data_IF_621033628038
#
_entry.id   IF_621033628038
#
_cell.length_a   1.000
_cell.length_b   1.000
_cell.length_c   1.000
_cell.angle_alpha   90.00
_cell.angle_beta   90.00
_cell.angle_gamma   90.00
#
_symmetry.space_group_name_H-M   'P 1'
#
loop_
_entity.id
_entity.type
_entity.pdbx_description
1 polymer ?
#
# COMPACT_ATOMS: atom_id res chain seq x y z
N UNK A 1 -6.04 27.52 -8.36
CA UNK A 1 -6.16 28.07 -7.02
C UNK A 1 -7.37 27.33 -6.31
N UNK A 2 -6.93 27.38 -5.37
CA UNK A 2 -8.05 26.51 -4.38
C UNK A 2 -8.97 27.42 -3.52
N UNK A 3 -10.51 27.24 -3.32
CA UNK A 3 -11.31 27.68 -2.47
C UNK A 3 -11.47 27.33 -1.10
N UNK A 4 -11.85 28.15 0.13
CA UNK A 4 -12.79 27.14 0.83
C UNK A 4 -14.32 27.63 0.83
N UNK A 5 -15.26 26.95 1.41
CA UNK A 5 -16.66 26.75 1.07
C UNK A 5 -16.95 26.09 2.52
N UNK A 6 -18.00 26.82 3.07
CA UNK A 6 -18.15 26.23 4.50
C UNK A 6 -19.66 25.96 3.95
N UNK A 7 -20.40 24.48 4.41
CA UNK A 7 -21.38 24.10 4.41
C UNK A 7 -21.89 23.60 5.73
N UNK A 8 -23.04 23.46 5.79
CA UNK A 8 -23.84 22.21 7.18
C UNK A 8 -22.63 22.16 8.37
N UNK A 9 -22.00 23.38 8.31
CA UNK A 9 -20.80 23.58 9.99
C UNK A 9 -19.65 22.78 9.37
N UNK A 10 -19.07 22.49 8.11
CA UNK A 10 -18.04 21.40 7.65
C UNK A 10 -17.59 22.56 6.67
N UNK A 11 -15.73 22.36 6.19
CA UNK A 11 -15.49 23.33 5.69
C UNK A 11 -14.80 22.34 4.36
N UNK A 12 -14.99 23.04 2.73
CA UNK A 12 -14.62 22.04 2.35
C UNK A 12 -13.93 23.00 1.07
N UNK A 13 -12.70 22.60 0.64
CA UNK A 13 -11.94 22.64 -0.06
C UNK A 13 -12.03 22.78 -1.19
N UNK A 14 -12.44 23.44 -2.40
CA UNK A 14 -12.37 23.08 -3.75
C UNK A 14 -11.17 23.33 -4.76
N UNK A 15 -10.86 22.60 -5.27
CA UNK A 15 -9.82 23.35 -6.25
C UNK A 15 -10.32 22.13 -7.91
N UNK A 16 -9.78 23.02 -8.71
CA UNK A 16 -9.29 22.43 -10.14
C UNK A 16 -8.34 21.65 -10.57
N UNK A 17 -8.32 20.60 -11.23
CA UNK A 17 -7.29 19.97 -11.73
C UNK A 17 -7.21 19.39 -13.46
N UNK A 18 -6.48 19.17 -13.91
CA UNK A 18 -6.41 18.42 -15.29
C UNK A 18 -6.13 17.06 -15.22
N UNK A 19 -7.13 16.25 -15.69
CA UNK A 19 -7.13 14.85 -15.71
C UNK A 19 -5.86 14.38 -16.84
N UNK A 20 -5.64 13.09 -16.97
CA UNK A 20 -4.60 12.54 -17.74
C UNK A 20 -5.02 12.96 -19.09
N UNK A 21 -6.15 12.57 -19.38
CA UNK A 21 -7.10 13.28 -20.74
C UNK A 21 -6.73 14.36 -21.23
N UNK A 22 -6.57 14.96 -20.34
CA UNK A 22 -6.16 17.22 -20.44
C UNK A 22 -7.72 17.48 -19.88
N UNK A 23 -8.48 16.77 -19.67
CA UNK A 23 -9.66 17.76 -18.84
C UNK A 23 -9.61 18.08 -17.72
N UNK A 24 -10.22 19.16 -17.50
CA UNK A 24 -10.07 20.12 -16.40
C UNK A 24 -11.02 19.70 -15.45
N UNK A 25 -11.09 18.99 -14.34
CA UNK A 25 -12.55 18.48 -12.93
C UNK A 25 -11.95 19.42 -11.97
N UNK A 26 -12.92 19.82 -11.11
CA UNK A 26 -13.02 19.83 -9.83
C UNK A 26 -12.96 18.83 -8.86
N UNK A 27 -12.14 18.91 -8.11
CA UNK A 27 -12.10 18.13 -6.46
C UNK A 27 -12.98 18.92 -5.31
N UNK A 28 -13.53 18.21 -4.48
CA UNK A 28 -13.96 18.51 -2.94
C UNK A 28 -13.64 17.73 -2.35
N UNK A 29 -12.99 18.12 -1.24
CA UNK A 29 -12.57 17.76 0.07
C UNK A 29 -13.31 18.36 1.25
N UNK A 30 -14.12 17.81 2.16
CA UNK A 30 -14.29 18.07 3.42
C UNK A 30 -13.60 18.10 4.57
N UNK A 31 -14.00 19.19 5.68
CA UNK A 31 -12.53 18.64 6.90
C UNK A 31 -13.79 19.13 7.56
N UNK A 32 -13.68 18.85 9.01
CA UNK A 32 -14.45 19.29 10.28
C UNK A 32 -14.07 20.87 10.95
N UNK A 33 -12.77 21.50 10.56
CA UNK A 33 -12.27 22.41 11.16
C UNK A 33 -12.22 23.47 9.56
N UNK A 34 -12.39 24.66 10.20
CA UNK A 34 -11.90 25.19 9.10
C UNK A 34 -9.84 25.75 9.18
N UNK A 35 -9.59 24.77 10.36
CA UNK A 35 -8.08 25.09 10.33
C UNK A 35 -7.33 23.78 9.66
N UNK A 36 -8.13 23.04 9.39
CA UNK A 36 -7.42 21.92 8.63
C UNK A 36 -7.77 22.09 7.20
N UNK A 37 -8.90 22.57 6.66
CA UNK A 37 -8.96 23.21 5.42
C UNK A 37 -7.95 24.31 5.31
N UNK A 38 -7.78 25.29 6.05
CA UNK A 38 -6.73 26.58 5.20
C UNK A 38 -5.58 25.69 5.63
N UNK A 39 -5.28 24.97 6.11
CA UNK A 39 -3.60 24.05 6.05
C UNK A 39 -3.88 23.20 4.82
N UNK A 40 -4.93 22.55 4.63
CA UNK A 40 -5.13 21.67 3.30
C UNK A 40 -4.74 22.89 1.73
N UNK A 41 -5.54 23.53 1.99
CA UNK A 41 -5.49 24.82 0.85
C UNK A 41 -4.03 25.44 0.74
N UNK A 42 -3.17 25.56 1.87
CA UNK A 42 -1.94 26.23 1.30
C UNK A 42 -0.79 24.46 0.79
N UNK A 43 -1.19 23.43 1.30
CA UNK A 43 -0.51 22.16 0.68
C UNK A 43 -0.86 22.27 -0.70
N UNK A 44 -2.20 22.33 -1.62
CA UNK A 44 -2.54 22.23 -2.88
C UNK A 44 -1.93 23.19 -3.63
N UNK A 45 -1.87 25.19 -2.73
CA UNK A 45 -1.67 25.86 -3.24
C UNK A 45 0.18 26.12 -3.99
N UNK A 46 1.20 25.59 -2.82
CA UNK A 46 1.80 24.95 -2.97
C UNK A 46 2.74 23.90 -3.85
N UNK A 47 1.61 22.94 -4.01
CA UNK A 47 1.76 21.66 -4.81
C UNK A 47 1.48 21.95 -6.21
N UNK A 48 0.54 23.30 -6.64
CA UNK A 48 -0.13 24.07 -7.74
C UNK A 48 1.14 24.80 -8.33
N UNK A 49 1.82 25.98 -7.64
CA UNK A 49 3.02 26.40 -7.98
C UNK A 49 4.41 25.45 -8.32
N UNK A 50 4.53 24.11 -7.73
CA UNK A 50 5.83 23.22 -8.10
C UNK A 50 5.69 22.86 -9.08
N UNK A 51 4.26 22.63 -9.79
CA UNK A 51 4.01 22.05 -10.59
C UNK A 51 4.25 20.60 -10.20
N UNK A 52 3.69 20.22 -9.27
CA UNK A 52 3.74 18.87 -8.49
C UNK A 52 2.16 18.54 -8.12
N UNK A 53 1.87 18.86 -8.67
CA UNK A 53 -0.13 18.46 -8.41
C UNK A 53 -0.36 17.57 -8.74
N UNK A 54 -0.07 16.22 -8.50
CA UNK A 54 -0.49 14.89 -8.39
C UNK A 54 -1.59 14.49 -7.60
N UNK A 55 -2.80 13.66 -8.63
CA UNK A 55 -3.77 13.94 -8.11
C UNK A 55 -3.81 11.87 -7.79
N UNK A 56 -3.75 11.43 -7.08
CA UNK A 56 -3.46 9.86 -7.27
C UNK A 56 -4.99 8.90 -7.90
N UNK A 57 -4.68 8.63 -9.00
CA UNK A 57 -5.90 8.13 -9.74
C UNK A 57 -6.26 6.61 -9.34
N UNK A 58 -5.74 6.19 -8.72
CA UNK A 58 -5.89 4.80 -7.51
C UNK A 58 -5.71 5.62 -5.97
N UNK A 59 -6.92 5.47 -5.59
CA UNK A 59 -7.43 5.46 -4.22
C UNK A 59 -7.18 4.31 -3.69
N UNK A 60 -7.14 3.34 -3.43
CA UNK A 60 -7.28 1.95 -2.65
C UNK A 60 -6.09 0.86 -3.32
N UNK A 61 -5.16 0.08 -2.57
CA UNK A 61 -4.35 -0.69 -2.34
C UNK A 61 -4.74 -1.67 -3.64
N UNK A 62 -6.26 -1.58 -3.82
CA UNK A 62 -6.36 -2.92 -4.75
C UNK A 62 -6.50 -2.18 -6.10
N UNK A 63 -6.73 -1.14 -6.41
CA UNK A 63 -6.44 0.11 -7.96
C UNK A 63 -5.49 0.03 -7.92
N UNK A 64 -4.30 0.29 -7.14
CA UNK A 64 -2.45 0.32 -7.24
C UNK A 64 -1.90 -0.91 -8.01
N UNK A 65 -2.97 -2.05 -7.16
CA UNK A 65 -1.76 -3.66 -7.38
C UNK A 65 -2.63 -3.86 -8.66
N UNK A 66 -3.79 -3.50 -9.11
CA UNK A 66 -4.19 -3.47 -10.33
C UNK A 66 -3.52 -2.95 -11.53
N UNK A 67 -3.32 -1.79 -11.30
CA UNK A 67 -2.73 -0.93 -12.27
C UNK A 67 -1.08 -1.44 -12.52
N UNK A 68 -0.22 -1.77 -11.41
CA UNK A 68 0.92 -2.14 -11.22
C UNK A 68 1.17 -3.70 -11.82
N UNK A 69 0.37 -4.50 -11.96
CA UNK A 69 0.36 -5.96 -12.08
C UNK A 69 0.18 -5.74 -14.37
N UNK A 70 -0.64 -4.34 -14.47
CA UNK A 70 -0.97 -4.75 -15.71
C UNK A 70 0.05 -3.69 -16.86
N UNK A 71 0.54 -2.48 -15.91
CA UNK A 71 1.50 -1.33 -16.30
C UNK A 71 2.87 -2.11 -16.24
N UNK A 72 3.28 -2.71 -15.25
CA UNK A 72 4.34 -3.01 -14.74
C UNK A 72 4.54 -4.54 -14.67
N UNK A 73 3.93 -5.52 -14.88
CA UNK A 73 4.17 -6.80 -14.24
C UNK A 73 4.07 -7.55 -15.18
N UNK A 74 3.51 -7.39 -16.12
CA UNK A 74 3.11 -7.84 -17.53
C UNK A 74 4.39 -7.56 -18.52
N UNK A 75 5.53 -6.89 -18.19
CA UNK A 75 5.89 -6.22 -19.11
C UNK A 75 7.82 -6.86 -18.24
N UNK A 76 7.72 -6.73 -16.62
CA UNK A 76 8.83 -6.56 -16.19
C UNK A 76 9.26 -8.00 -15.20
N UNK A 77 8.17 -8.68 -15.18
CA UNK A 77 8.20 -10.47 -14.99
C UNK A 77 8.75 -11.45 -15.68
N UNK A 78 9.37 -12.79 -15.64
CA UNK A 78 9.43 -13.62 -15.39
C UNK A 78 7.97 -14.71 -15.45
N UNK A 79 7.41 -15.18 -16.20
CA UNK A 79 6.57 -16.02 -16.20
C UNK A 79 6.14 -16.62 -14.78
N UNK A 80 7.38 -17.17 -13.87
CA UNK A 80 7.51 -18.16 -12.94
C UNK A 80 7.17 -16.41 -11.84
N UNK A 81 7.43 -15.21 -12.19
CA UNK A 81 7.46 -14.80 -11.28
C UNK A 81 6.15 -14.15 -11.04
N UNK A 82 5.61 -13.49 -12.05
CA UNK A 82 4.70 -12.74 -12.65
C UNK A 82 3.15 -14.06 -11.64
N UNK A 83 3.43 -14.78 -12.05
CA UNK A 83 2.11 -15.98 -11.28
C UNK A 83 2.43 -16.27 -10.00
N UNK A 84 3.66 -16.56 -9.19
CA UNK A 84 3.78 -16.25 -7.65
C UNK A 84 3.43 -15.16 -7.06
N UNK A 85 3.61 -13.80 -7.71
CA UNK A 85 3.79 -12.22 -7.35
C UNK A 85 1.57 -12.14 -7.30
N UNK A 86 1.33 -12.49 -8.36
CA UNK A 86 -0.53 -13.04 -8.88
C UNK A 86 -0.80 -13.59 -7.69
N UNK A 87 -0.48 -14.69 -7.20
CA UNK A 87 -0.27 -15.57 -5.90
C UNK A 87 -0.77 -15.21 -4.39
N UNK A 88 0.61 -14.28 -4.36
CA UNK A 88 0.99 -13.39 -3.00
C UNK A 88 -0.39 -12.34 -2.91
N UNK A 89 -0.40 -11.60 -4.10
CA UNK A 89 -1.75 -10.36 -4.00
C UNK A 89 -3.08 -10.88 -4.24
N UNK A 90 -3.65 -12.08 -4.73
CA UNK A 90 -5.06 -12.83 -4.62
C UNK A 90 -5.37 -13.45 -3.12
N UNK A 91 -4.15 -14.22 -2.76
CA UNK A 91 -4.39 -14.77 -1.23
C UNK A 91 -3.88 -14.02 -0.17
N UNK A 92 -3.42 -12.93 -0.27
CA UNK A 92 -2.96 -12.74 1.41
C UNK A 92 -2.82 -11.13 1.64
N UNK A 93 -2.56 -10.66 0.03
CA UNK A 93 -2.55 -9.08 -0.36
C UNK A 93 -4.48 -8.57 0.23
N UNK A 94 -4.82 -8.50 -1.10
CA UNK A 94 -6.43 -8.47 -1.65
C UNK A 94 -7.44 -8.34 -0.54
N UNK A 95 -7.48 -9.78 0.60
CA UNK A 95 -8.73 -10.24 0.86
C UNK A 95 -8.03 -9.37 2.25
N UNK A 96 -6.84 -8.54 2.95
CA UNK A 96 -6.88 -7.99 4.22
C UNK A 96 -6.57 -7.07 3.70
N UNK A 97 -5.83 -6.09 2.84
CA UNK A 97 -5.80 -4.38 2.75
C UNK A 97 -6.18 -4.12 1.77
N UNK A 98 -6.61 -5.05 0.47
CA UNK A 98 -7.25 -4.71 -0.78
C UNK A 98 -8.58 -3.17 -0.49
N UNK A 99 -9.14 -2.93 -0.04
CA UNK A 99 -9.95 -2.17 0.20
C UNK A 99 -9.61 -0.30 0.93
N UNK A 100 -8.12 -0.79 1.58
CA UNK A 100 -7.69 0.22 2.35
C UNK A 100 -6.88 1.30 1.26
N UNK A 101 -7.48 2.27 1.34
CA UNK A 101 -6.64 3.52 0.98
C UNK A 101 -5.42 3.77 1.03
N UNK A 102 -4.62 4.56 -0.10
CA UNK A 102 -3.09 4.61 -0.06
C UNK A 102 -2.67 5.58 1.08
N UNK A 103 -3.75 6.53 1.13
CA UNK A 103 -3.58 7.60 2.14
C UNK A 103 -3.14 7.16 3.68
N UNK A 104 -3.98 6.28 3.97
CA UNK A 104 -3.71 5.15 5.38
C UNK A 104 -2.88 4.79 5.54
N UNK A 105 -2.10 4.42 4.59
CA UNK A 105 -0.87 3.25 4.50
C UNK A 105 0.26 3.29 4.89
N UNK A 106 0.63 3.53 5.86
CA UNK A 106 2.34 4.21 6.63
C UNK A 106 3.01 2.81 7.47
N UNK A 107 4.20 3.29 7.44
CA UNK A 107 5.16 1.94 8.12
C UNK A 107 4.50 1.76 8.99
N UNK A 108 3.91 1.84 9.78
CA UNK A 108 3.02 1.33 11.25
C UNK A 108 2.24 0.36 10.59
N UNK A 109 1.17 1.19 9.63
CA UNK A 109 0.44 0.16 9.03
C UNK A 109 0.83 -1.27 8.33
N UNK A 110 1.68 -1.05 7.43
CA UNK A 110 2.47 -1.96 7.16
C UNK A 110 3.10 -3.42 7.98
N UNK A 111 3.34 -3.02 9.63
CA UNK A 111 3.76 -3.51 10.57
C UNK A 111 3.37 -4.25 10.78
N UNK A 112 1.98 -3.70 11.33
CA UNK A 112 0.65 -4.60 11.95
C UNK A 112 -0.36 -5.10 10.99
N UNK A 113 0.03 -4.83 9.09
CA UNK A 113 -0.35 -6.13 8.47
C UNK A 113 0.32 -7.54 8.34
N UNK A 114 1.71 -7.34 9.07
CA UNK A 114 2.47 -8.32 9.05
C UNK A 114 2.33 -8.93 10.17
N UNK A 115 2.03 -8.12 11.18
CA UNK A 115 1.65 -9.51 12.23
C UNK A 115 0.65 -9.69 12.59
N UNK A 116 -0.82 -9.31 11.06
CA UNK A 116 -2.14 -10.53 11.01
C UNK A 116 -1.57 -11.34 10.01
N UNK A 117 -0.69 -10.78 8.71
CA UNK A 117 -0.27 -11.84 8.41
C UNK A 117 0.04 -13.75 9.17
N UNK A 118 1.03 -13.16 10.23
CA UNK A 118 1.23 -14.20 11.07
C UNK A 118 0.13 -14.96 11.34
N UNK A 119 -1.13 -14.36 12.18
CA UNK A 119 -2.10 -15.30 12.41
C UNK A 119 -2.84 -15.46 11.69
N UNK A 120 -2.67 -15.31 10.20
CA UNK A 120 -3.70 -15.78 8.67
C UNK A 120 -3.32 -17.48 8.51
N UNK A 121 -4.25 -17.82 8.09
CA UNK A 121 -4.22 -19.36 7.55
C UNK A 121 -3.25 -19.35 6.14
N UNK A 122 -2.29 -20.77 6.57
CA UNK A 122 -2.06 -20.55 5.15
C UNK A 122 -2.66 -20.93 3.75
N UNK A 123 -2.27 -20.71 2.63
CA UNK A 123 -3.33 -21.27 1.74
C UNK A 123 -2.80 -22.80 1.53
N UNK A 124 -4.32 -23.49 1.11
CA UNK A 124 -3.61 -24.98 0.40
C UNK A 124 -3.17 -24.90 -0.74
N UNK A 125 -2.16 -25.43 -1.15
CA UNK A 125 -1.36 -25.83 -2.01
C UNK A 125 -2.14 -26.92 -3.13
N UNK A 126 -2.59 -26.28 -4.36
CA UNK A 126 -3.48 -26.80 -5.21
C UNK A 126 -3.20 -27.93 -5.73
N UNK A 127 -1.05 -28.59 -5.88
CA UNK A 127 -0.70 -29.57 -6.50
C UNK A 127 -0.60 -30.62 -5.27
N UNK A 128 -1.24 -30.51 -4.09
CA UNK A 128 -0.96 -31.52 -3.14
C UNK A 128 -2.06 -31.57 -1.84
N UNK A 129 -3.02 -30.82 -2.43
CA UNK A 129 -4.24 -30.67 -1.54
C UNK A 129 -4.23 -30.50 -0.28
N UNK A 130 -3.11 -30.15 0.57
CA UNK A 130 -2.81 -29.87 1.78
C UNK A 130 -1.80 -28.35 2.30
N UNK A 131 -2.01 -27.75 3.14
CA UNK A 131 -1.43 -26.70 3.84
C UNK A 131 -0.18 -27.44 4.12
N UNK A 132 1.13 -26.61 3.24
CA UNK A 132 2.78 -26.50 4.09
C UNK A 132 3.13 -26.23 5.25
N UNK A 133 1.83 -25.45 5.98
CA UNK A 133 1.96 -24.77 7.07
C UNK A 133 0.74 -24.33 7.76
N UNK A 134 0.65 -24.54 9.19
CA UNK A 134 -0.89 -23.72 9.34
C UNK A 134 -1.39 -22.54 9.40
N UNK A 135 0.11 -21.67 9.64
CA UNK A 135 -0.32 -20.42 9.38
C UNK A 135 0.93 -19.77 8.04
N UNK A 136 0.37 -18.65 7.44
CA UNK A 136 1.82 -17.64 6.71
C UNK A 136 2.93 -17.72 7.81
N UNK A 137 4.13 -18.52 6.75
CA UNK A 137 5.40 -18.52 6.89
C UNK A 137 6.23 -17.09 7.08
N UNK A 138 6.78 -16.78 8.04
CA UNK A 138 8.05 -15.48 7.91
C UNK A 138 8.86 -15.17 6.41
N UNK A 139 8.72 -16.75 5.49
CA UNK A 139 9.33 -16.72 4.44
C UNK A 139 8.05 -15.69 3.52
N UNK A 140 7.16 -16.21 3.70
CA UNK A 140 5.87 -15.81 2.78
C UNK A 140 6.05 -14.16 2.76
N UNK A 141 5.77 -13.61 4.54
CA UNK A 141 5.75 -12.72 4.56
C UNK A 141 6.94 -11.66 4.29
N UNK A 142 7.84 -12.20 4.00
CA UNK A 142 9.78 -11.49 3.39
C UNK A 142 8.80 -11.71 1.76
N UNK A 143 8.44 -12.49 1.39
CA UNK A 143 8.16 -12.36 -0.06
C UNK A 143 7.16 -11.36 -0.10
N UNK A 144 5.77 -11.18 0.49
CA UNK A 144 5.10 -9.95 0.49
C UNK A 144 6.00 -8.86 0.76
N UNK A 145 6.34 -8.84 1.55
CA UNK A 145 7.14 -7.25 1.71
C UNK A 145 8.25 -7.30 1.00
N UNK A 146 8.76 -7.99 -0.15
CA UNK A 146 9.46 -7.69 -1.34
C UNK A 146 8.82 -7.31 -2.79
N UNK A 147 7.42 -7.43 -3.09
CA UNK A 147 6.13 -7.32 -3.61
C UNK A 147 5.83 -5.83 -3.27
N UNK A 148 5.42 -5.77 -2.63
CA UNK A 148 4.94 -4.25 -1.20
C UNK A 148 6.20 -3.43 -1.75
N UNK A 149 7.24 -4.01 -1.42
CA UNK A 149 8.06 -2.60 -1.72
C UNK A 149 8.47 -2.20 -2.77
N UNK A 150 8.08 -3.05 -3.82
CA UNK A 150 8.47 -2.77 -5.23
C UNK A 150 7.27 -1.83 -6.11
N UNK A 151 5.91 -2.30 -5.31
CA UNK A 151 4.98 -1.91 -5.94
C UNK A 151 4.94 -0.42 -5.37
N UNK A 152 5.17 -0.20 -4.04
CA UNK A 152 4.97 1.10 -3.30
C UNK A 152 6.35 1.78 -4.18
N UNK A 153 7.51 1.40 -4.66
CA UNK A 153 8.75 2.35 -5.32
C UNK A 153 7.92 2.80 -6.61
N UNK A 154 7.24 1.88 -7.70
CA UNK A 154 6.81 2.21 -8.90
C UNK A 154 5.37 3.14 -8.56
N UNK A 155 4.63 3.12 -7.27
CA UNK A 155 3.63 3.97 -7.29
C UNK A 155 4.75 5.25 -6.89
N UNK A 156 5.40 5.66 -6.33
CA UNK A 156 6.25 7.16 -5.88
C UNK A 156 6.83 7.70 -7.66
N UNK A 157 7.51 6.69 -8.39
CA UNK A 157 7.77 6.49 -9.70
C UNK A 157 6.42 7.39 -10.48
N UNK A 158 5.06 6.78 -10.71
CA UNK A 158 3.81 7.38 -11.06
C UNK A 158 3.87 8.58 -10.48
N UNK A 159 4.47 9.00 -9.47
CA UNK A 159 3.85 10.08 -8.47
C UNK A 159 2.16 10.03 -7.68
N UNK A 160 1.92 8.43 -7.76
CA UNK A 160 0.68 8.14 -6.60
C UNK A 160 1.16 8.38 -5.16
N UNK A 161 2.01 8.46 -4.96
CA UNK A 161 2.88 8.42 -3.23
C UNK A 161 4.01 9.02 -3.07
N UNK A 162 4.05 9.50 -2.24
CA UNK A 162 4.98 10.65 -1.66
C UNK A 162 6.67 9.68 -1.51
N UNK A 163 6.08 8.50 -0.66
CA UNK A 163 6.89 7.95 0.66
C UNK A 163 6.75 6.55 0.49
N UNK A 164 7.52 5.46 0.66
CA UNK A 164 7.74 4.02 0.33
C UNK A 164 7.36 3.60 1.60
N UNK A 165 6.35 2.86 2.20
CA UNK A 165 5.56 2.73 3.67
C UNK A 165 6.76 1.51 4.06
N UNK A 166 7.21 0.43 3.10
CA UNK A 166 7.87 -0.27 3.16
C UNK A 166 9.55 -0.34 3.37
N UNK A 167 9.93 0.84 3.43
CA UNK A 167 11.84 0.96 3.47
C UNK A 167 11.77 0.60 4.81
N UNK A 168 11.09 1.47 5.79
CA UNK A 168 11.33 1.28 7.47
C UNK A 168 10.79 0.15 8.44
N UNK A 169 9.94 -0.43 7.12
CA UNK A 169 9.02 -1.27 8.15
C UNK A 169 9.97 -3.12 8.47
N UNK A 170 10.00 -3.29 9.61
CA UNK A 170 10.43 -4.22 10.28
C UNK A 170 9.69 -5.86 9.73
N UNK A 171 10.46 -6.26 9.06
CA UNK A 171 9.62 -8.05 8.67
C UNK A 171 9.78 -9.12 9.31
N UNK A 172 8.73 -9.88 10.14
CA UNK A 172 9.14 -10.69 11.39
C UNK A 172 10.16 -11.51 11.06
N UNK A 173 10.58 -11.90 11.89
CA UNK A 173 11.97 -13.17 12.38
C UNK A 173 11.68 -14.20 12.15
N UNK A 174 12.19 -15.17 11.49
CA UNK A 174 11.73 -16.39 12.30
C UNK A 174 12.29 -16.53 13.51
N UNK A 175 11.37 -17.00 14.58
CA UNK A 175 12.05 -17.47 16.13
C UNK A 175 12.55 -19.16 15.73
N UNK A 176 13.62 -19.31 15.60
CA UNK A 176 14.73 -19.95 15.98
C UNK A 176 14.38 -20.48 17.28
N UNK A 177 13.55 -21.83 17.51
CA UNK A 177 13.96 -22.53 18.76
C UNK A 177 15.40 -22.74 19.28
N UNK A 178 15.83 -21.86 20.17
CA UNK A 178 17.11 -21.91 20.34
C UNK A 178 17.43 -23.23 21.39
N UNK A 179 17.99 -23.99 20.58
CA UNK A 179 18.37 -25.34 21.08
C UNK A 179 18.52 -25.22 22.85
N UNK A 180 17.96 -26.14 23.62
CA UNK A 180 18.49 -26.03 24.88
C UNK A 180 20.15 -26.63 24.60
N UNK A 181 21.21 -26.03 24.82
CA UNK A 181 22.28 -25.93 25.46
C UNK A 181 22.47 -27.12 26.37
N UNK A 182 22.51 -28.31 26.32
CA UNK A 182 22.14 -29.29 27.64
C UNK A 182 23.95 -28.82 28.44
N UNK A 183 23.50 -29.22 29.93
CA UNK A 183 25.02 -28.73 30.69
C UNK A 183 26.06 -29.18 30.09
N UNK A 184 27.25 -28.56 30.17
CA UNK A 184 28.38 -30.11 29.67
C UNK A 184 28.85 -30.98 30.93
N UNK A 185 28.88 -32.25 30.58
CA UNK A 185 29.19 -32.87 31.71
C UNK A 185 30.58 -32.85 31.82
N UNK A 186 31.25 -32.15 32.74
CA UNK A 186 32.24 -32.34 33.44
C UNK A 186 32.80 -34.00 33.86
#
# INVERSE_FOLDING_TARGET
>A
MASIRERNGKFNVIYSYTDPDGKRKQKWETYATKAEAKKRKKEIEYKEEMGSMVIPQCKTMKELLDEYVALYGKDNWALSTYDGNVSLINNYILPIIGDVKLAEINTRFIEKYYQKLLKTPAVINPMIGKRMNEYVSTSTIRDVHKLLRSCFQQAIKWELMEKNPCIYATVPKHKTKNGISGPLKL
#
